data_IF_871525033226
#
_entry.id   IF_871525033226
#
_cell.length_a   1.000
_cell.length_b   1.000
_cell.length_c   1.000
_cell.angle_alpha   90.00
_cell.angle_beta   90.00
_cell.angle_gamma   90.00
#
_symmetry.space_group_name_H-M   'P 1'
#
loop_
_entity.id
_entity.type
_entity.pdbx_description
1 polymer ?
#
# COMPACT_ATOMS: atom_id res chain seq x y z
N UNK A 1 -11.30 -15.46 -8.44
CA UNK A 1 -11.17 -14.20 -8.09
C UNK A 1 -11.40 -14.28 -6.34
N UNK A 2 -11.16 -13.32 -5.86
CA UNK A 2 -10.66 -13.03 -4.75
C UNK A 2 -12.37 -12.65 -3.86
N UNK A 3 -12.87 -11.73 -4.52
CA UNK A 3 -13.95 -10.56 -4.13
C UNK A 3 -13.49 -10.39 -2.43
N UNK A 4 -12.72 -10.03 -1.54
CA UNK A 4 -12.52 -9.49 -0.38
C UNK A 4 -12.33 -8.11 0.06
N UNK A 5 -13.21 -7.89 0.74
CA UNK A 5 -13.44 -6.30 0.96
C UNK A 5 -11.96 -5.75 1.30
N UNK A 6 -11.55 -4.65 1.08
CA UNK A 6 -10.38 -3.72 1.88
C UNK A 6 -11.27 -3.21 3.32
N UNK A 7 -10.28 -2.93 4.48
CA UNK A 7 -10.60 -2.68 5.73
C UNK A 7 -9.52 -1.60 6.00
N UNK A 8 -10.07 -0.62 6.51
CA UNK A 8 -9.17 0.64 7.65
C UNK A 8 -7.81 0.01 8.24
N UNK A 9 -7.05 -0.19 8.09
CA UNK A 9 -6.02 -1.04 8.73
C UNK A 9 -5.13 -0.17 10.28
N UNK A 10 -4.96 0.85 9.70
CA UNK A 10 -4.60 1.94 10.53
C UNK A 10 -5.40 3.50 10.23
N UNK A 11 -5.42 4.09 11.36
CA UNK A 11 -5.68 5.23 11.39
C UNK A 11 -4.69 6.17 12.48
N UNK A 12 -3.77 7.55 12.29
CA UNK A 12 -3.34 8.53 12.93
C UNK A 12 -3.99 9.90 12.80
N UNK A 13 -4.98 10.36 13.54
CA UNK A 13 -5.86 11.70 13.37
C UNK A 13 -6.50 11.45 11.81
N UNK A 14 -5.94 12.18 10.69
CA UNK A 14 -6.53 12.46 9.75
C UNK A 14 -6.22 12.00 8.92
N UNK A 15 -5.06 10.40 8.85
CA UNK A 15 -4.59 9.94 8.08
C UNK A 15 -5.08 8.74 8.13
N UNK A 16 -5.23 7.71 6.94
CA UNK A 16 -5.93 6.54 6.91
C UNK A 16 -5.28 5.44 6.13
N UNK A 17 -4.62 4.14 6.42
CA UNK A 17 -4.35 3.18 5.71
C UNK A 17 -5.49 2.57 5.50
N UNK A 18 -5.77 2.23 4.24
CA UNK A 18 -6.68 1.26 4.10
C UNK A 18 -6.14 0.14 3.27
N UNK A 19 -6.09 -1.69 3.50
CA UNK A 19 -5.17 -2.39 2.74
C UNK A 19 -6.67 -3.76 2.90
N UNK A 20 -6.46 -4.60 1.56
CA UNK A 20 -7.30 -5.92 1.35
C UNK A 20 -6.61 -7.05 0.53
N UNK A 21 -6.44 -8.07 0.95
CA UNK A 21 -5.83 -9.00 0.25
C UNK A 21 -6.52 -9.37 -1.07
N UNK A 22 -5.95 -9.30 -2.31
CA UNK A 22 -5.96 -9.61 -3.60
C UNK A 22 -5.69 -10.80 -3.80
N UNK A 23 -6.35 -11.58 -5.55
CA UNK A 23 -5.77 -12.82 -5.58
C UNK A 23 -4.72 -13.19 -6.00
N UNK A 24 -3.71 -13.79 -6.12
CA UNK A 24 -2.32 -14.04 -6.08
C UNK A 24 -1.26 -13.62 -5.18
N UNK A 25 -1.60 -13.34 -4.13
CA UNK A 25 -0.70 -12.80 -3.17
C UNK A 25 -0.38 -11.32 -2.94
N UNK A 26 -1.03 -11.15 -3.56
CA UNK A 26 -1.44 -9.53 -3.96
C UNK A 26 -2.29 -8.86 -2.84
N UNK A 27 -1.68 -7.24 -2.60
CA UNK A 27 -2.26 -6.34 -1.39
C UNK A 27 -2.78 -5.09 -2.46
N UNK A 28 -4.11 -4.60 -2.15
CA UNK A 28 -4.20 -3.45 -1.95
C UNK A 28 -4.15 -2.45 -1.07
N UNK A 29 -3.68 -1.49 -1.29
CA UNK A 29 -3.27 -0.36 0.16
C UNK A 29 -3.62 0.23 -0.69
N UNK A 30 -4.84 1.54 0.15
CA UNK A 30 -4.56 3.26 -0.08
C UNK A 30 -4.42 3.57 1.04
N UNK A 31 -3.30 4.69 0.90
CA UNK A 31 -3.24 5.91 1.67
C UNK A 31 -3.98 6.94 1.71
N UNK A 32 -4.93 7.57 2.72
CA UNK A 32 -5.36 8.99 2.50
C UNK A 32 -5.58 9.96 3.34
N UNK A 33 -5.11 10.65 2.70
CA UNK A 33 -4.78 12.20 3.44
C UNK A 33 -6.17 12.94 3.72
N UNK A 34 -6.89 12.63 5.29
CA UNK A 34 -7.65 13.69 5.15
C UNK A 34 -7.71 15.09 6.06
N UNK A 35 -6.52 15.19 6.05
CA UNK A 35 -5.65 16.36 6.65
C UNK A 35 -6.02 17.62 5.73
N UNK A 36 -6.11 19.61 5.97
CA UNK A 36 -5.94 20.19 5.60
C UNK A 36 -4.04 20.72 5.04
N UNK A 37 -3.30 19.63 5.46
CA UNK A 37 -2.09 20.20 5.07
C UNK A 37 -1.43 18.66 4.49
N UNK A 38 -0.17 18.74 3.58
CA UNK A 38 0.38 17.78 3.05
C UNK A 38 0.88 17.13 4.39
N UNK A 39 0.64 15.70 3.99
CA UNK A 39 1.59 14.55 5.34
C UNK A 39 1.96 13.68 4.57
N UNK A 40 3.46 13.04 5.17
CA UNK A 40 3.55 11.72 4.45
C UNK A 40 2.84 10.56 5.74
N UNK A 41 2.43 9.54 4.64
CA UNK A 41 1.57 7.99 5.37
C UNK A 41 2.63 7.46 5.12
N UNK A 42 2.85 6.72 5.98
CA UNK A 42 3.59 5.27 6.33
C UNK A 42 2.77 4.29 6.65
N UNK A 43 2.84 3.34 5.36
CA UNK A 43 1.73 1.58 5.40
C UNK A 43 2.99 0.96 6.12
N UNK A 44 3.12 0.26 6.97
CA UNK A 44 3.95 -0.98 7.44
C UNK A 44 3.75 -2.48 6.78
N UNK A 45 4.69 -3.16 6.83
CA UNK A 45 4.02 -4.40 6.01
C UNK A 45 3.23 -5.33 7.05
N UNK A 46 3.11 -5.23 8.39
CA UNK A 46 2.67 -5.96 8.93
C UNK A 46 1.32 -5.00 9.69
N UNK A 47 0.69 -4.18 9.71
CA UNK A 47 -0.48 -3.46 9.20
C UNK A 47 -1.21 -3.78 7.97
N UNK A 48 -0.06 -4.38 6.69
CA UNK A 48 -1.22 -4.77 5.88
C UNK A 48 -1.00 -6.18 5.06
N UNK A 49 -0.87 -6.60 6.04
CA UNK A 49 -0.44 -8.24 5.93
C UNK A 49 0.40 -9.20 5.41
N UNK A 50 1.75 -7.76 5.26
CA UNK A 50 2.82 -8.44 4.28
C UNK A 50 3.87 -9.00 5.29
N UNK A 51 4.59 -10.27 4.85
CA UNK A 51 5.56 -10.45 6.26
C UNK A 51 6.79 -9.41 6.18
N UNK A 52 6.66 -9.02 7.33
CA UNK A 52 7.84 -7.62 7.90
C UNK A 52 9.30 -7.72 7.11
N UNK A 53 9.84 -8.63 6.63
CA UNK A 53 11.16 -8.88 5.59
C UNK A 53 10.95 -8.90 4.57
N UNK A 54 9.84 -9.08 3.90
CA UNK A 54 8.97 -9.13 2.28
C UNK A 54 9.67 -8.06 1.37
N UNK A 55 10.63 -8.07 0.35
CA UNK A 55 11.01 -7.05 -0.36
C UNK A 55 9.35 -6.74 -1.23
N UNK A 56 9.12 -5.87 -1.98
CA UNK A 56 7.42 -5.77 -2.39
C UNK A 56 7.77 -4.52 -3.52
N UNK A 57 7.34 -5.37 -4.63
CA UNK A 57 7.09 -4.39 -6.15
C UNK A 57 5.86 -3.55 -5.34
N UNK A 58 5.69 -2.17 -5.95
CA UNK A 58 4.27 -1.54 -5.68
C UNK A 58 4.33 -1.16 -6.46
N UNK A 59 2.88 -1.12 -7.63
CA UNK A 59 2.02 -0.47 -8.87
C UNK A 59 1.16 0.56 -8.31
N UNK A 60 1.50 1.71 -8.37
CA UNK A 60 0.83 2.91 -8.73
C UNK A 60 -0.35 2.67 -9.52
N UNK A 61 -1.63 2.89 -9.23
CA UNK A 61 -2.94 2.57 -10.08
C UNK A 61 -2.91 4.02 -10.83
N UNK A 62 -2.95 4.87 -10.08
CA UNK A 62 -3.78 6.08 -10.26
C UNK A 62 -2.43 6.77 -11.67
N UNK A 63 -1.02 6.52 -12.10
CA UNK A 63 -0.09 6.83 -12.65
C UNK A 63 0.01 5.53 -13.29
N UNK A 64 -0.69 4.75 -13.57
CA UNK A 64 -0.34 3.33 -13.88
C UNK A 64 0.72 2.76 -14.51
N UNK A 65 1.80 2.78 -13.35
CA UNK A 65 3.38 2.84 -13.33
C UNK A 65 3.59 2.03 -11.87
N UNK A 66 4.57 1.15 -12.29
CA UNK A 66 5.33 0.41 -11.20
C UNK A 66 6.46 1.11 -10.96
N UNK A 67 6.45 1.10 -9.79
CA UNK A 67 7.47 2.45 -8.99
C UNK A 67 8.61 1.61 -9.12
N UNK A 68 10.26 1.93 -9.42
CA UNK A 68 11.10 1.57 -10.17
C UNK A 68 11.79 0.75 -9.17
N UNK A 69 12.03 1.34 -7.77
CA UNK A 69 12.58 0.44 -7.05
C UNK A 69 11.46 -0.27 -5.84
N UNK A 70 11.97 -1.45 -5.29
CA UNK A 70 11.05 -2.28 -4.62
C UNK A 70 11.16 -1.65 -2.86
N UNK A 71 10.27 -1.96 -2.49
CA UNK A 71 10.29 -1.77 -0.49
C UNK A 71 10.38 -2.66 0.17
N UNK A 72 10.89 -2.41 1.32
CA UNK A 72 11.54 -3.29 2.77
C UNK A 72 10.60 -2.52 3.64
N UNK A 73 10.19 -2.87 4.91
CA UNK A 73 9.25 -2.89 5.86
C UNK A 73 8.09 -1.94 5.56
N UNK A 74 8.19 -1.40 4.30
CA UNK A 74 7.33 -0.09 4.89
C UNK A 74 7.33 0.60 2.98
N UNK A 75 6.03 1.15 2.74
CA UNK A 75 5.88 2.27 1.95
C UNK A 75 5.48 3.49 2.57
N UNK A 76 5.88 4.50 2.21
CA UNK A 76 5.80 5.94 2.58
C UNK A 76 5.70 6.65 1.23
N UNK A 77 4.52 7.34 1.46
CA UNK A 77 4.21 8.62 0.35
C UNK A 77 3.62 10.03 0.88
N UNK A 78 4.23 10.73 0.08
CA UNK A 78 3.90 11.71 0.94
C UNK A 78 2.39 12.96 -0.47
N UNK A 79 1.45 13.07 0.69
CA UNK A 79 0.09 13.18 -0.32
C UNK A 79 0.01 15.17 0.51
N UNK A 80 -0.62 15.71 -0.50
CA UNK A 80 -1.28 16.87 -0.37
C UNK A 80 -2.61 16.94 0.82
N UNK A 81 -3.11 18.06 1.01
CA UNK A 81 -4.40 17.99 1.54
C UNK A 81 -5.17 17.07 0.37
N UNK A 82 -6.21 16.80 1.37
CA UNK A 82 -7.36 16.00 1.09
C UNK A 82 -7.09 14.92 -0.72
N UNK A 83 -5.77 14.75 -0.11
CA UNK A 83 -5.83 13.76 -1.50
C UNK A 83 -5.12 11.89 -1.28
N UNK A 84 -5.25 11.04 -2.13
CA UNK A 84 -5.25 9.64 -1.66
C UNK A 84 -3.92 9.13 -2.49
N UNK A 85 -3.54 8.32 -2.49
CA UNK A 85 -2.66 7.21 -3.71
C UNK A 85 -3.35 5.68 -2.83
N UNK A 86 -3.27 4.79 -4.32
CA UNK A 86 -3.34 3.55 -4.45
C UNK A 86 -2.35 2.71 -4.74
N UNK A 87 -2.15 1.76 -4.70
CA UNK A 87 -1.29 0.81 -4.71
C UNK A 87 -1.69 -0.67 -4.84
N UNK A 88 -1.06 -1.64 -5.99
CA UNK A 88 -1.15 -2.81 -5.76
C UNK A 88 0.94 -3.39 -4.96
N UNK A 89 0.25 -3.90 -4.34
CA UNK A 89 1.85 -4.41 -3.64
C UNK A 89 2.28 -5.73 -3.57
N UNK A 90 2.94 -6.51 -4.46
CA UNK A 90 3.43 -7.73 -5.23
C UNK A 90 4.46 -8.43 -3.96
N UNK A 91 4.66 -9.04 -3.11
CA UNK A 91 5.83 -9.67 -2.80
C UNK A 91 6.77 -10.14 -3.94
N UNK A 92 8.01 -9.99 -3.78
CA UNK A 92 9.07 -10.19 -5.03
C UNK A 92 9.48 -11.92 -4.83
N UNK A 93 9.67 -12.43 -3.89
CA UNK A 93 9.70 -14.00 -3.42
C UNK A 93 8.95 -14.72 -4.56
N UNK A 94 7.67 -14.18 -4.86
CA UNK A 94 6.62 -14.89 -5.69
C UNK A 94 6.86 -14.36 -7.51
N UNK A 95 7.74 -13.31 -7.41
CA UNK A 95 8.47 -13.06 -8.89
C UNK A 95 8.98 -13.85 -9.11
N UNK A 96 10.11 -14.50 -8.83
CA UNK A 96 10.82 -15.39 -8.91
C UNK A 96 10.47 -16.78 -9.24
N UNK A 97 9.50 -17.24 -9.05
CA UNK A 97 9.15 -18.74 -9.10
C UNK A 97 7.84 -18.87 -10.38
N UNK A 98 7.70 -17.75 -10.84
CA UNK A 98 7.10 -18.08 -12.31
C UNK A 98 7.76 -17.31 -13.08
#
# INVERSE_FOLDING_TARGET
PLGVQAKKVRMEGNLEIWAGPLSNYRVALVLLNRSLLPHPITAQWDDIGIPPNSVVEARDLWEHKTLKEPFVGNLTAYLDSHTCKMYICLEAHFLKQN
#
